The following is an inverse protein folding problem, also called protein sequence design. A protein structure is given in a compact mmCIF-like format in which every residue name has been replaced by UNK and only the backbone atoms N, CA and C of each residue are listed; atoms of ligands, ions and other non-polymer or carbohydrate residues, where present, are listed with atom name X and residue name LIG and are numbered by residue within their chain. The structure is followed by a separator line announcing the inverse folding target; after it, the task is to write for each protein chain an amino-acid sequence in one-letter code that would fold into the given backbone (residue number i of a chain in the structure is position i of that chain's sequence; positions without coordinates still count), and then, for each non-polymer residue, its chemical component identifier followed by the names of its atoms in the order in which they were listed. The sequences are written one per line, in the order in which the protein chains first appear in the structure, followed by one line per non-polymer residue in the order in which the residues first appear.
data_IF_736022203379
#
_entry.id   IF_736022203379
#
_cell.length_a   1.000
_cell.length_b   1.000
_cell.length_c   1.000
_cell.angle_alpha   90.00
_cell.angle_beta   90.00
_cell.angle_gamma   90.00
#
_symmetry.space_group_name_H-M   'P 1'
#
loop_
_entity.id
_entity.type
_entity.pdbx_description
1 polymer ?
#
# COMPACT_ATOMS: atom_id res chain seq x y z
N UNK A 1 -11.03 -3.57 18.87
CA UNK A 1 -11.37 -4.52 17.87
C UNK A 1 -12.27 -3.79 16.69
N UNK A 2 -13.77 -3.74 16.80
CA UNK A 2 -14.41 -2.76 16.03
C UNK A 2 -13.72 -2.16 15.19
N UNK A 3 -13.36 -0.92 15.81
CA UNK A 3 -12.58 -0.18 14.61
C UNK A 3 -11.41 -0.87 13.70
N UNK A 4 -10.67 -1.78 13.87
CA UNK A 4 -9.90 -2.64 13.13
C UNK A 4 -10.59 -2.98 11.98
N UNK A 5 -11.61 -4.03 12.32
CA UNK A 5 -12.76 -4.40 11.51
C UNK A 5 -12.98 -3.90 10.66
N UNK A 6 -13.33 -1.95 10.88
CA UNK A 6 -14.26 -1.52 9.57
C UNK A 6 -12.69 -1.25 8.97
N UNK A 7 -11.78 -0.94 9.37
CA UNK A 7 -10.60 -0.27 8.98
C UNK A 7 -10.38 -1.50 7.82
N UNK A 8 -10.44 -2.35 7.96
CA UNK A 8 -10.12 -3.90 7.50
C UNK A 8 -11.27 -3.67 6.37
N UNK A 9 -12.55 -3.84 6.40
CA UNK A 9 -13.64 -3.72 5.43
C UNK A 9 -13.84 -2.32 4.49
N UNK A 10 -13.17 -1.11 5.16
CA UNK A 10 -13.30 0.19 3.92
C UNK A 10 -12.03 -0.36 2.97
N UNK A 11 -10.92 -0.71 3.18
CA UNK A 11 -9.96 -0.99 2.96
C UNK A 11 -10.06 -1.83 1.44
N UNK A 12 -10.37 -2.91 2.44
CA UNK A 12 -11.09 -3.97 1.38
C UNK A 12 -11.94 -3.83 0.38
N UNK A 13 -12.87 -2.97 0.58
CA UNK A 13 -13.97 -2.60 -0.47
C UNK A 13 -13.50 -1.75 -1.21
N UNK A 14 -12.17 -0.86 -1.10
CA UNK A 14 -12.13 0.28 -1.73
C UNK A 14 -10.92 -0.66 -2.81
N UNK A 15 -10.30 -1.36 -2.20
CA UNK A 15 -8.58 -2.26 -3.01
C UNK A 15 -10.19 -2.93 -4.20
N UNK A 16 -10.81 -3.67 -3.84
CA UNK A 16 -12.14 -4.31 -5.16
C UNK A 16 -12.21 -3.59 -5.90
N UNK A 17 -13.00 -2.07 -5.89
CA UNK A 17 -13.10 -1.42 -6.35
C UNK A 17 -11.57 -0.88 -7.46
N UNK A 18 -10.91 -0.53 -7.16
CA UNK A 18 -9.59 -0.55 -7.65
C UNK A 18 -8.96 -2.09 -8.59
N UNK A 19 -9.82 -2.85 -8.05
CA UNK A 19 -9.46 -4.04 -8.36
C UNK A 19 -10.14 -4.23 -9.78
N UNK A 20 -11.53 -3.90 -9.70
CA UNK A 20 -12.31 -3.98 -10.80
C UNK A 20 -11.85 -2.60 -12.12
N UNK A 21 -11.43 -1.75 -11.19
CA UNK A 21 -11.08 -0.90 -12.27
C UNK A 21 -9.64 -1.26 -12.90
N UNK A 22 -8.54 -1.75 -12.40
CA UNK A 22 -7.65 -2.14 -13.06
C UNK A 22 -7.83 -3.76 -13.58
N UNK A 23 -8.66 -3.92 -14.28
CA UNK A 23 -9.34 -5.36 -14.94
C UNK A 23 -8.53 -6.37 -14.22
N UNK A 24 -9.00 -6.88 -13.25
CA UNK A 24 -8.79 -8.06 -12.42
C UNK A 24 -8.96 -8.80 -12.74
N UNK A 25 -8.55 -10.39 -12.86
CA UNK A 25 -9.17 -11.24 -13.16
C UNK A 25 -10.16 -11.94 -12.23
N UNK A 26 -11.67 -12.14 -12.81
CA UNK A 26 -12.63 -12.10 -11.28
C UNK A 26 -12.54 -12.99 -10.60
N UNK A 27 -11.96 -14.53 -10.12
CA UNK A 27 -11.40 -15.11 -9.43
C UNK A 27 -10.35 -14.52 -8.52
N UNK A 28 -9.89 -13.38 -8.52
CA UNK A 28 -8.67 -12.65 -7.66
C UNK A 28 -9.09 -11.83 -7.44
N UNK A 29 -9.78 -10.85 -7.41
CA UNK A 29 -10.39 -9.75 -7.25
C UNK A 29 -10.97 -9.57 -5.72
N UNK A 30 -11.36 -10.96 -5.18
CA UNK A 30 -11.44 -10.70 -3.59
C UNK A 30 -9.84 -11.01 -2.96
N UNK A 31 -9.19 -11.56 -3.16
CA UNK A 31 -7.61 -11.82 -3.11
C UNK A 31 -6.87 -10.82 -2.68
N UNK A 32 -6.84 -9.66 -4.19
CA UNK A 32 -5.95 -8.78 -3.87
C UNK A 32 -6.88 -8.04 -3.03
N UNK A 33 -8.45 -7.76 -2.77
CA UNK A 33 -8.98 -6.80 -2.13
C UNK A 33 -8.06 -7.28 -0.64
N UNK A 34 -7.83 -8.49 0.13
CA UNK A 34 -7.70 -9.13 1.11
C UNK A 34 -6.16 -8.60 1.49
N UNK A 35 -5.39 -8.40 0.22
CA UNK A 35 -4.13 -7.87 0.43
C UNK A 35 -4.25 -6.66 0.96
N UNK A 36 -4.95 -5.70 -0.02
CA UNK A 36 -4.89 -4.26 0.75
C UNK A 36 -5.90 -4.07 1.74
N UNK A 37 -6.82 -4.67 2.40
CA UNK A 37 -7.28 -4.89 3.63
C UNK A 37 -6.23 -5.00 4.79
N UNK A 38 -5.23 -5.75 4.52
CA UNK A 38 -4.36 -6.07 5.55
C UNK A 38 -2.58 -4.84 5.71
N UNK A 39 -2.69 -4.88 4.33
CA UNK A 39 -1.92 -3.58 4.24
C UNK A 39 -2.10 -2.16 4.98
N UNK A 40 -3.27 -1.82 5.02
CA UNK A 40 -4.59 -1.00 5.73
C UNK A 40 -4.66 -1.17 7.16
N UNK A 41 -4.72 -2.44 7.28
CA UNK A 41 -4.64 -2.88 8.78
C UNK A 41 -3.34 -2.50 9.79
N UNK A 42 -1.89 -2.95 8.77
CA UNK A 42 -0.86 -2.96 9.26
C UNK A 42 -0.36 -1.21 9.06
N UNK A 43 -0.73 -0.51 8.27
CA UNK A 43 -0.68 0.87 8.43
C UNK A 43 -1.25 1.69 9.23
N UNK A 44 -2.59 1.03 9.87
CA UNK A 44 -3.70 1.45 11.27
C UNK A 44 -2.90 0.84 12.12
N UNK A 45 -2.59 -0.06 12.69
CA UNK A 45 -1.96 -0.60 13.85
C UNK A 45 -0.61 -0.32 13.90
N UNK A 46 0.59 0.28 13.47
CA UNK A 46 1.21 0.52 13.37
C UNK A 46 1.42 2.08 13.46
N UNK A 47 0.44 2.97 13.08
CA UNK A 47 0.53 4.17 12.94
C UNK A 47 -0.43 4.53 14.23
N UNK A 48 -0.72 3.45 14.91
CA UNK A 48 -0.95 3.96 16.14
C UNK A 48 0.27 3.70 17.44
N UNK A 49 1.15 3.07 17.41
CA UNK A 49 1.96 2.79 17.96
C UNK A 49 3.22 3.52 17.73
N UNK A 50 3.46 3.69 16.70
CA UNK A 50 4.92 4.50 16.27
C UNK A 50 4.77 5.55 15.89
N UNK A 51 3.40 6.46 16.04
CA UNK A 51 3.16 7.50 15.49
C UNK A 51 3.43 8.24 14.32
N UNK A 52 4.18 7.44 13.28
CA UNK A 52 4.89 7.73 12.16
C UNK A 52 4.17 7.41 10.99
N UNK A 53 3.90 8.08 10.11
CA UNK A 53 3.25 7.94 9.00
C UNK A 53 4.11 7.03 8.29
N UNK A 54 5.38 7.67 7.40
CA UNK A 54 5.96 7.50 6.78
C UNK A 54 6.83 5.77 7.22
N UNK A 55 6.64 5.88 8.37
CA UNK A 55 7.06 4.28 8.89
C UNK A 55 6.17 3.00 8.87
N UNK A 56 4.99 3.44 9.18
CA UNK A 56 3.92 3.04 9.22
C UNK A 56 3.23 2.62 7.73
N UNK A 57 3.25 3.56 7.00
CA UNK A 57 3.31 3.34 5.35
C UNK A 57 4.24 2.29 4.72
N UNK A 58 5.62 2.29 5.24
CA UNK A 58 6.76 1.91 5.09
C UNK A 58 6.28 0.48 4.93
N UNK A 59 5.73 -0.23 5.92
CA UNK A 59 5.75 -1.41 6.33
C UNK A 59 4.44 -1.97 5.65
N UNK A 60 3.53 -1.09 5.72
CA UNK A 60 2.22 -1.89 5.60
C UNK A 60 2.31 -1.77 3.64
N UNK A 61 3.43 -1.19 3.01
CA UNK A 61 3.55 -1.43 1.66
C UNK A 61 5.13 -2.35 1.37
N UNK A 62 5.62 -2.80 2.13
CA UNK A 62 6.37 -3.96 2.77
C UNK A 62 5.35 -5.18 2.97
N UNK A 63 4.43 -5.23 3.90
CA UNK A 63 2.99 -6.00 3.79
C UNK A 63 2.62 -6.27 2.63
N UNK A 64 2.02 -5.46 1.50
CA UNK A 64 1.06 -5.67 0.76
C UNK A 64 2.26 -6.21 -0.53
N UNK A 65 3.62 -5.78 -0.39
CA UNK A 65 4.12 -6.77 -1.51
C UNK A 65 4.69 -8.12 -0.88
N UNK A 66 4.77 -8.68 0.27
CA UNK A 66 4.83 -9.88 0.81
C UNK A 66 3.74 -10.45 0.42
N UNK A 67 2.72 -10.34 0.76
CA UNK A 67 1.36 -10.66 0.17
C UNK A 67 1.12 -10.88 -1.04
N UNK A 68 1.42 -9.85 -1.67
CA UNK A 68 1.03 -10.26 -3.19
C UNK A 68 2.26 -11.08 -4.00
N UNK A 69 3.32 -10.97 -3.74
CA UNK A 69 4.19 -12.14 -4.04
C UNK A 69 4.35 -13.45 -3.39
N UNK A 70 3.28 -13.30 -2.48
CA UNK A 70 3.01 -15.12 -1.75
C UNK A 70 1.64 -15.67 -2.54
N UNK A 71 0.63 -14.26 -2.98
CA UNK A 71 -0.67 -14.91 -3.91
C UNK A 71 0.16 -15.37 -5.40
N UNK A 72 0.88 -14.43 -6.03
CA UNK A 72 1.37 -14.90 -7.38
C UNK A 72 1.70 -16.37 -6.93
N UNK A 73 2.74 -16.48 -6.13
CA UNK A 73 3.38 -18.13 -6.07
C UNK A 73 2.09 -18.88 -6.13
N UNK A 74 1.27 -18.96 -5.08
CA UNK A 74 -0.10 -19.45 -4.53
C UNK A 74 -1.13 -19.84 -5.88
N UNK A 75 -1.60 -19.08 -6.53
CA UNK A 75 -2.39 -18.81 -8.03
C UNK A 75 -1.96 -18.16 -9.00
N UNK A 76 -0.50 -18.95 -9.15
CA UNK A 76 0.23 -18.65 -10.62
C UNK A 76 -0.23 -17.82 -11.52
N UNK A 77 -0.04 -16.26 -10.84
CA UNK A 77 -0.55 -15.11 -11.73
C UNK A 77 0.75 -13.98 -11.23
N UNK A 78 1.00 -13.19 -11.94
CA UNK A 78 1.95 -11.94 -11.68
C UNK A 78 1.39 -11.20 -10.36
N UNK A 79 2.57 -11.32 -10.06
CA UNK A 79 2.54 -10.37 -8.50
C UNK A 79 1.72 -9.28 -8.48
N UNK A 80 2.06 -8.14 -9.58
CA UNK A 80 1.39 -6.76 -10.15
C UNK A 80 0.06 -6.92 -9.83
N UNK A 81 -0.92 -8.27 -10.22
CA UNK A 81 -2.69 -8.13 -10.00
C UNK A 81 -3.14 -8.08 -8.52
N UNK A 82 -2.48 -8.66 -7.41
CA UNK A 82 -2.46 -8.23 -5.88
C UNK A 82 -2.06 -7.01 -5.75
N UNK A 83 -0.89 -6.59 -5.98
CA UNK A 83 -0.30 -5.24 -5.60
C UNK A 83 -0.40 -4.21 -5.86
N UNK A 84 -0.93 -3.96 -7.27
CA UNK A 84 -1.61 -2.64 -8.08
C UNK A 84 -2.92 -2.33 -7.17
N UNK A 85 -4.07 -3.04 -6.98
CA UNK A 85 -4.76 -2.72 -6.71
C UNK A 85 -4.67 -2.45 -4.74
N UNK A 86 -4.19 -3.28 -4.31
CA UNK A 86 -3.87 -3.25 -2.96
C UNK A 86 -3.05 -2.26 -1.43
N UNK A 87 -2.24 -1.37 -2.73
CA UNK A 87 -1.23 -0.60 -2.23
C UNK A 87 -1.75 0.64 -2.15
N UNK A 88 -2.88 1.14 -3.36
CA UNK A 88 -3.64 2.33 -3.83
C UNK A 88 -4.38 2.77 -2.31
N UNK A 89 -4.98 1.93 -1.57
CA UNK A 89 -5.26 2.81 -0.38
C UNK A 89 -3.66 3.44 0.71
N UNK A 90 -3.08 2.97 0.83
CA UNK A 90 -1.72 3.75 0.81
C UNK A 90 -1.29 5.16 0.22
N UNK A 91 -1.63 5.17 -1.10
CA UNK A 91 -1.18 6.44 -1.36
C UNK A 91 -1.93 7.20 -1.29
N UNK A 92 -0.23 8.79 -1.10
CA UNK A 92 -0.93 9.52 -0.62
C UNK A 92 -1.73 10.65 -1.32
N UNK A 93 -2.72 10.37 -2.53
CA UNK A 93 -3.75 11.29 -3.14
C UNK A 93 -3.75 12.41 -2.29
N UNK A 94 -4.53 12.39 -1.12
CA UNK A 94 -5.10 13.71 -0.28
C UNK A 94 -3.35 14.57 -0.20
N UNK A 95 -2.96 14.26 0.35
CA UNK A 95 -1.40 14.49 0.42
C UNK A 95 -0.94 15.87 -0.77
N UNK A 96 -0.93 15.11 -1.91
CA UNK A 96 -0.73 15.34 -3.26
C UNK A 96 -1.69 16.88 -3.31
N UNK A 97 -2.78 16.63 -3.21
CA UNK A 97 -4.20 17.71 -3.51
C UNK A 97 -3.86 18.37 -2.74
N UNK A 98 -4.14 18.67 -1.15
CA UNK A 98 -3.63 19.77 -0.60
C UNK A 98 -2.22 20.39 -0.54
N UNK A 99 -1.09 19.97 -1.25
CA UNK A 99 0.15 20.43 -1.41
C UNK A 99 -0.24 21.21 -2.73
N UNK A 100 -0.87 21.21 -3.72
CA UNK A 100 -0.98 21.77 -4.90
C UNK A 100 -2.16 22.77 -4.34
N UNK A 101 -3.25 22.64 -3.77
CA UNK A 101 -3.88 23.67 -3.15
C UNK A 101 -3.57 25.01 -2.57
N UNK A 102 -2.36 24.50 -1.64
CA UNK A 102 -1.86 25.57 -0.74
C UNK A 102 -1.18 25.80 -1.79
N UNK A 103 -0.26 25.59 -2.65
CA UNK A 103 0.62 26.56 -3.39
C UNK A 103 -0.18 27.61 -4.37
N UNK A 104 -1.76 27.19 -4.43
CA UNK A 104 -2.27 28.24 -5.61
C UNK A 104 -2.78 28.72 -4.53
N UNK A 105 -2.98 29.07 -3.26
CA UNK A 105 -2.96 29.76 -2.40
C UNK A 105 -2.11 31.00 -1.93
N UNK A 106 -0.88 30.09 -3.25
CA UNK A 106 0.63 30.93 -2.32
C UNK A 106 0.97 31.05 -0.66
N UNK A 107 0.51 30.05 -0.19
CA UNK A 107 1.25 29.74 1.18
C UNK A 107 2.08 28.29 0.71
N UNK A 108 3.58 28.89 0.37
CA UNK A 108 4.89 28.03 0.44
C UNK A 108 5.09 27.54 1.07
N UNK A 109 5.03 27.96 3.19
CA UNK A 109 5.40 26.94 3.86
C UNK A 109 4.51 25.83 4.25
N UNK A 110 3.39 25.96 4.12
CA UNK A 110 2.33 24.54 4.19
C UNK A 110 2.59 23.56 2.90
N UNK A 111 2.71 23.98 1.69
CA UNK A 111 2.76 23.55 0.70
C UNK A 111 4.56 22.78 0.59
N UNK A 112 5.60 23.02 1.31
CA UNK A 112 6.68 22.52 1.41
C UNK A 112 6.60 21.37 2.64
N UNK A 113 5.70 21.57 3.81
CA UNK A 113 5.24 20.82 4.46
C UNK A 113 4.41 19.71 4.07
N UNK A 114 3.85 20.14 3.56
CA UNK A 114 2.45 18.94 2.96
C UNK A 114 3.24 18.30 1.83
N UNK A 115 4.05 18.46 1.36
CA UNK A 115 4.60 18.32 -0.30
C UNK A 115 5.79 16.89 0.73
N UNK A 116 6.41 17.83 1.10
CA UNK A 116 7.83 16.85 2.01
C UNK A 116 7.48 15.04 2.24
N UNK A 117 5.73 15.58 3.29
CA UNK A 117 5.66 14.44 4.03
C UNK A 117 5.23 13.75 2.71
N UNK A 118 4.43 14.42 1.43
CA UNK A 118 3.68 13.29 0.27
C UNK A 118 4.63 12.54 -0.36
N UNK A 119 5.99 13.18 -0.17
CA UNK A 119 7.17 13.06 -1.13
C UNK A 119 7.77 11.57 -0.38
N UNK A 120 7.79 11.91 1.21
CA UNK A 120 8.28 10.62 2.09
C UNK A 120 7.27 9.86 1.86
N UNK A 121 6.13 9.59 2.31
CA UNK A 121 5.20 8.51 1.93
C UNK A 121 5.28 7.55 0.47
N UNK A 122 5.50 8.94 -0.99
CA UNK A 122 5.78 7.74 -1.79
C UNK A 122 7.22 7.16 -1.70
N UNK A 123 8.24 7.91 -1.10
CA UNK A 123 9.24 7.11 -0.71
C UNK A 123 9.27 5.91 -0.64
N UNK A 124 8.68 5.78 0.73
CA UNK A 124 8.57 5.06 1.49
C UNK A 124 7.55 3.16 0.92
N UNK A 125 6.67 3.77 0.03
CA UNK A 125 5.90 3.04 -0.32
C UNK A 125 7.16 1.87 -1.74
N UNK A 126 7.39 3.07 -2.14
CA UNK A 126 8.97 2.25 -3.54
C UNK A 126 9.84 1.72 -2.83
N UNK A 127 10.19 2.40 -1.73
CA UNK A 127 11.52 1.05 -0.85
C UNK A 127 10.59 0.11 -0.46
N UNK A 128 9.42 0.00 0.71
CA UNK A 128 9.36 -1.23 1.10
C UNK A 128 8.53 -2.13 0.12
N UNK A 129 8.07 -1.72 -1.56
CA UNK A 129 8.00 -2.79 -2.23
C UNK A 129 8.99 -3.35 -3.06
N UNK A 130 10.42 -2.59 -3.48
CA UNK A 130 11.36 -3.10 -3.59
C UNK A 130 12.18 -3.85 -2.68
N UNK A 131 12.17 -3.61 -1.39
CA UNK A 131 13.06 -4.54 -0.26
C UNK A 131 11.90 -5.71 -0.45
N UNK A 132 10.46 -5.78 -0.49
CA UNK A 132 9.62 -7.21 -0.57
C UNK A 132 9.95 -8.05 -1.37
N UNK A 133 10.00 -7.15 -3.00
CA UNK A 133 10.20 -8.08 -4.10
C UNK A 133 11.92 -8.85 -3.98
N UNK A 134 12.59 -8.06 -3.59
CA UNK A 134 14.08 -8.09 -3.35
C UNK A 134 14.24 -9.72 -2.44
N UNK A 135 13.47 -9.66 -1.17
CA UNK A 135 13.16 -10.49 0.00
C UNK A 135 12.85 -12.00 -0.91
N UNK A 136 11.83 -11.71 -1.59
CA UNK A 136 11.10 -12.42 -2.29
C UNK A 136 11.47 -13.51 -3.57
N UNK A 137 12.29 -12.72 -3.98
CA UNK A 137 13.29 -13.49 -5.16
C UNK A 137 14.54 -14.04 -4.32
N UNK A 138 15.32 -13.31 -3.33
CA UNK A 138 16.41 -13.97 -2.48
C UNK A 138 15.83 -15.43 -2.19
N UNK A 139 14.65 -15.72 -1.32
CA UNK A 139 13.97 -16.64 -0.91
C UNK A 139 13.99 -17.93 -1.75
N UNK A 140 13.87 -17.30 -3.28
CA UNK A 140 13.22 -18.09 -4.35
C UNK A 140 14.75 -18.79 -4.54
N UNK A 141 16.06 -17.92 -4.63
CA UNK A 141 17.35 -18.60 -4.76
C UNK A 141 17.77 -20.02 -3.76
N UNK A 142 17.74 -19.43 -2.66
CA UNK A 142 18.21 -20.47 -1.79
C UNK A 142 17.47 -21.92 -1.59
N UNK A 143 15.76 -21.51 -1.83
CA UNK A 143 15.30 -22.83 -1.73
C UNK A 143 15.30 -23.66 -3.17
N UNK A 144 15.70 -23.24 -4.39
CA UNK A 144 16.19 -23.93 -5.90
C UNK A 144 17.55 -24.17 -5.62
N UNK A 145 18.06 -24.07 -4.65
CA UNK A 145 19.69 -25.00 -4.11
C UNK A 145 19.29 -26.41 -3.73
#
# INVERSE_FOLDING_TARGET
MLEIIKQFLFSFVSTIGFSVLFNTPKGLIGKSGFVGGIGWVVFYITGLYLNNKIISTFLAALTVGILGELFARYFKKPATVFIIPGIIPLVPGAGMYYTMLTLSQRDFYAAATKGTETIFIAAAISTGLIISTTLSKSIRRVKNK
#
